data_IF_416872935093
#
_entry.id   IF_416872935093
#
_cell.length_a   1.000
_cell.length_b   1.000
_cell.length_c   1.000
_cell.angle_alpha   90.00
_cell.angle_beta   90.00
_cell.angle_gamma   90.00
#
_symmetry.space_group_name_H-M   'P 1'
#
loop_
_entity.id
_entity.type
_entity.pdbx_description
1 polymer ?
#
# COMPACT_ATOMS: atom_id res chain seq x y z
N UNK A 1 3.50 -4.49 5.35
CA UNK A 1 3.97 -6.09 5.78
C UNK A 1 5.53 -5.32 5.26
N UNK A 2 5.77 -5.60 6.37
CA UNK A 2 7.71 -4.96 6.14
C UNK A 2 8.62 -6.56 5.88
N UNK A 3 8.35 -7.11 5.60
CA UNK A 3 9.46 -8.35 5.59
C UNK A 3 10.39 -8.74 7.01
N UNK A 4 10.62 -9.83 7.30
CA UNK A 4 10.87 -10.72 8.59
C UNK A 4 12.13 -9.75 9.29
N UNK A 5 12.86 -9.01 8.67
CA UNK A 5 13.95 -8.59 9.28
C UNK A 5 13.24 -7.35 10.57
N UNK A 6 11.97 -6.93 9.68
CA UNK A 6 11.24 -5.52 10.14
C UNK A 6 10.03 -5.83 11.77
N UNK A 7 10.64 -7.30 12.37
CA UNK A 7 9.18 -7.80 12.96
C UNK A 7 9.69 -8.07 14.45
N UNK A 8 9.40 -5.91 15.07
CA UNK A 8 9.84 -6.16 15.89
C UNK A 8 8.62 -5.70 17.19
N UNK A 9 7.11 -5.79 16.29
CA UNK A 9 6.02 -5.31 17.11
C UNK A 9 5.37 -6.91 16.90
N UNK A 10 5.25 -7.00 18.76
CA UNK A 10 4.67 -8.85 19.12
C UNK A 10 2.78 -7.83 19.59
N UNK A 11 2.62 -6.97 19.92
CA UNK A 11 1.15 -6.50 20.40
C UNK A 11 1.03 -5.05 19.65
N UNK A 12 -0.43 -5.07 19.51
CA UNK A 12 -0.55 -3.66 19.74
C UNK A 12 -2.11 -3.52 19.81
N UNK A 13 -2.95 -2.21 20.07
CA UNK A 13 -4.18 -1.78 20.08
C UNK A 13 -4.26 -0.60 18.89
N UNK A 14 -5.52 -0.39 18.63
CA UNK A 14 -5.64 0.83 17.86
C UNK A 14 -6.78 1.51 18.50
N UNK A 15 -6.83 2.68 18.94
CA UNK A 15 -8.20 2.96 19.42
C UNK A 15 -8.63 4.06 18.14
N UNK A 16 -9.65 5.16 18.53
CA UNK A 16 -10.04 6.09 17.90
C UNK A 16 -9.33 7.21 17.75
N UNK A 17 -8.39 7.62 18.44
CA UNK A 17 -7.53 8.84 19.02
C UNK A 17 -6.14 7.80 18.46
N UNK A 18 -5.49 7.07 18.59
CA UNK A 18 -4.33 6.41 18.40
C UNK A 18 -4.10 5.40 18.85
N UNK A 19 -2.75 4.60 18.66
CA UNK A 19 -2.46 3.38 18.67
C UNK A 19 -0.96 3.05 20.19
N UNK A 20 -1.47 1.88 20.72
CA UNK A 20 -0.33 1.65 21.86
C UNK A 20 0.12 0.10 21.44
N UNK A 21 1.45 -0.33 21.93
CA UNK A 21 1.99 -1.31 21.56
C UNK A 21 3.39 -1.86 21.74
N UNK A 22 3.44 -3.28 21.74
CA UNK A 22 4.83 -3.38 22.62
C UNK A 22 5.62 -4.11 21.36
N UNK A 23 6.85 -3.62 21.42
CA UNK A 23 8.01 -3.97 20.08
C UNK A 23 8.89 -4.92 21.36
N UNK A 24 9.42 -6.03 20.55
CA UNK A 24 10.48 -6.75 21.29
C UNK A 24 11.88 -6.72 20.74
N UNK A 25 12.96 -6.12 21.59
CA UNK A 25 14.37 -4.94 20.48
C UNK A 25 15.58 -6.31 19.58
N UNK A 26 15.10 -7.25 20.62
CA UNK A 26 15.83 -8.79 19.99
C UNK A 26 15.29 -9.62 18.84
N UNK A 27 13.46 -9.42 18.38
CA UNK A 27 12.64 -10.25 17.80
C UNK A 27 13.45 -10.29 16.37
N UNK A 28 13.29 -8.54 16.03
CA UNK A 28 13.91 -8.43 14.01
C UNK A 28 15.84 -8.72 14.07
N UNK A 29 15.70 -8.40 12.87
CA UNK A 29 17.15 -9.13 12.37
C UNK A 29 17.90 -8.23 11.57
N UNK A 30 17.17 -6.59 11.76
CA UNK A 30 18.06 -5.42 10.93
C UNK A 30 19.30 -5.00 12.23
N UNK A 31 20.30 -4.75 11.55
CA UNK A 31 21.80 -4.32 12.48
C UNK A 31 21.23 -3.29 13.25
N UNK A 32 21.71 -2.82 14.39
CA UNK A 32 21.27 -2.27 15.32
C UNK A 32 21.43 -0.58 15.03
N UNK A 33 22.70 -0.07 14.48
CA UNK A 33 23.15 1.18 13.94
C UNK A 33 23.50 1.91 15.40
N UNK A 34 22.74 3.29 14.95
CA UNK A 34 23.30 4.29 16.34
C UNK A 34 22.10 4.14 16.75
N UNK A 35 20.85 4.04 16.93
CA UNK A 35 19.86 5.12 17.47
C UNK A 35 18.77 3.66 17.40
N UNK A 36 19.22 2.54 17.13
CA UNK A 36 18.06 1.12 17.18
C UNK A 36 17.18 1.35 16.02
N UNK A 37 17.66 1.34 14.46
CA UNK A 37 16.64 1.50 13.78
C UNK A 37 15.37 0.93 13.70
N UNK A 38 15.96 -0.75 14.05
CA UNK A 38 14.84 -1.25 13.46
C UNK A 38 13.78 -1.22 14.71
N UNK A 39 13.83 -0.57 15.96
CA UNK A 39 13.47 -0.38 16.92
C UNK A 39 12.25 0.94 16.53
N UNK A 40 13.09 2.13 15.83
CA UNK A 40 12.47 3.39 15.37
C UNK A 40 11.16 2.81 14.38
N UNK A 41 11.94 1.90 13.25
CA UNK A 41 10.65 1.74 12.16
C UNK A 41 9.79 1.03 12.61
N UNK A 42 10.09 0.05 13.78
CA UNK A 42 8.95 -0.70 14.21
C UNK A 42 7.62 0.18 15.28
N UNK A 43 8.14 0.88 16.00
CA UNK A 43 7.25 1.83 16.24
C UNK A 43 6.37 2.78 15.42
N UNK A 44 6.83 2.83 14.26
CA UNK A 44 5.83 3.41 13.41
C UNK A 44 4.75 2.32 12.93
N UNK A 45 5.07 1.09 12.93
CA UNK A 45 4.15 -0.08 12.65
C UNK A 45 2.84 -0.23 13.62
N UNK A 46 2.91 0.19 14.72
CA UNK A 46 1.76 0.49 15.36
C UNK A 46 0.63 1.60 14.81
N UNK A 47 0.99 2.51 13.74
CA UNK A 47 0.08 3.81 13.22
C UNK A 47 -0.54 3.00 12.14
N UNK A 48 -1.89 3.32 11.81
CA UNK A 48 -2.88 2.26 11.12
C UNK A 48 -2.68 2.61 9.87
N UNK A 49 -1.03 2.45 9.09
CA UNK A 49 -0.94 3.64 7.55
C UNK A 49 -2.06 2.97 6.82
N UNK A 50 -2.64 2.26 6.52
CA UNK A 50 -3.92 1.73 6.07
C UNK A 50 -5.15 1.97 6.19
N UNK A 51 -5.58 2.69 7.61
CA UNK A 51 -6.56 2.76 7.75
C UNK A 51 -6.70 3.85 8.71
N UNK A 52 -5.81 5.51 7.93
CA UNK A 52 -5.43 6.42 9.34
C UNK A 52 -6.99 7.28 9.21
N UNK A 53 -7.56 6.86 8.26
CA UNK A 53 -9.30 7.55 8.54
C UNK A 53 -9.91 7.15 9.67
N UNK A 54 -9.35 5.96 10.66
CA UNK A 54 -10.11 5.39 12.13
C UNK A 54 -9.52 6.84 13.09
N UNK A 55 -8.44 7.20 12.69
CA UNK A 55 -8.02 8.80 13.41
C UNK A 55 -8.72 9.89 12.97
N UNK A 56 -8.99 10.01 12.04
CA UNK A 56 -9.78 11.63 11.22
C UNK A 56 -10.52 11.08 10.22
N UNK A 57 -11.87 11.78 10.31
CA UNK A 57 -12.75 11.27 9.44
C UNK A 57 -12.28 12.17 8.06
N UNK A 58 -11.80 13.18 8.12
CA UNK A 58 -10.98 14.15 7.25
C UNK A 58 -10.08 13.34 6.27
N UNK A 59 -9.75 11.85 6.37
CA UNK A 59 -9.10 11.46 5.70
C UNK A 59 -9.92 10.11 4.48
N UNK A 60 -9.87 9.96 3.38
CA UNK A 60 -10.39 9.37 2.83
C UNK A 60 -9.71 7.98 3.09
N UNK A 61 -10.57 6.98 2.23
CA UNK A 61 -10.90 5.90 2.67
C UNK A 61 -9.45 4.62 1.67
N UNK A 62 -9.41 5.62 0.15
CA UNK A 62 -8.81 5.21 -0.79
C UNK A 62 -7.08 5.52 -0.60
N UNK A 63 -6.81 6.05 0.37
CA UNK A 63 -5.05 6.10 1.04
C UNK A 63 -4.55 5.47 1.73
N UNK A 64 -3.43 6.03 1.19
CA UNK A 64 -2.17 4.74 2.80
C UNK A 64 -1.41 5.74 2.79
N UNK A 65 -0.57 5.51 4.35
CA UNK A 65 0.15 7.09 4.50
C UNK A 65 1.70 6.55 4.60
N UNK A 66 2.54 7.02 4.20
CA UNK A 66 4.07 6.78 4.36
C UNK A 66 4.37 8.08 5.50
N UNK A 67 5.69 7.29 5.61
CA UNK A 67 7.09 8.14 6.46
C UNK A 67 7.52 9.72 5.57
N UNK A 68 6.96 10.99 5.67
CA UNK A 68 7.58 11.67 4.64
C UNK A 68 8.32 12.57 5.25
N UNK A 69 8.68 12.99 6.62
CA UNK A 69 9.27 13.76 7.19
C UNK A 69 9.26 13.73 8.82
N UNK A 70 10.74 13.73 9.37
CA UNK A 70 10.52 14.00 10.80
C UNK A 70 10.52 14.88 11.10
N UNK A 71 9.95 15.25 11.73
CA UNK A 71 9.93 16.77 12.59
C UNK A 71 10.94 17.22 13.48
N UNK A 72 10.79 16.61 14.72
CA UNK A 72 11.67 16.52 15.89
C UNK A 72 11.66 14.70 16.00
N UNK A 73 12.59 14.48 16.68
CA UNK A 73 13.25 13.54 17.54
C UNK A 73 14.17 14.18 18.98
N UNK A 74 13.66 13.72 19.75
CA UNK A 74 14.43 13.72 21.18
C UNK A 74 14.85 12.09 21.64
N UNK A 75 16.06 12.07 22.22
CA UNK A 75 16.58 10.72 22.50
C UNK A 75 17.10 11.60 24.24
N UNK A 76 16.47 10.77 24.93
CA UNK A 76 16.44 10.85 26.38
C UNK A 76 17.69 9.56 27.00
N UNK A 77 17.42 8.45 26.52
CA UNK A 77 17.95 7.16 27.04
C UNK A 77 18.26 6.56 26.07
N UNK A 78 19.21 5.46 26.08
CA UNK A 78 19.40 4.83 24.43
C UNK A 78 18.35 3.70 24.74
N UNK A 79 17.77 3.26 23.61
CA UNK A 79 17.12 2.23 23.08
C UNK A 79 17.59 0.72 23.83
N UNK A 80 17.15 0.00 24.09
CA UNK A 80 17.92 -1.59 24.70
C UNK A 80 18.07 -2.44 23.22
N UNK A 81 19.15 -3.34 23.78
CA UNK A 81 19.44 -4.36 22.49
C UNK A 81 18.22 -5.51 22.29
N UNK A 82 17.74 -5.76 24.07
CA UNK A 82 16.87 -7.41 23.89
C UNK A 82 15.62 -6.92 24.76
N UNK A 83 14.40 -7.34 25.41
CA UNK A 83 13.73 -7.16 25.72
C UNK A 83 12.36 -6.05 25.29
N UNK A 84 11.69 -5.97 26.44
CA UNK A 84 10.55 -5.19 25.90
C UNK A 84 10.36 -3.78 25.58
N UNK A 85 10.02 -2.88 24.61
CA UNK A 85 9.95 -1.73 24.55
C UNK A 85 8.40 -1.24 23.96
N UNK A 86 7.67 -0.34 25.00
CA UNK A 86 6.20 0.02 24.72
C UNK A 86 6.00 0.94 24.02
N UNK A 87 5.19 1.55 23.09
CA UNK A 87 5.17 2.71 21.85
C UNK A 87 3.76 3.13 22.31
N UNK A 88 3.68 4.31 21.80
CA UNK A 88 2.35 4.88 22.14
C UNK A 88 2.51 5.86 20.72
N UNK A 89 1.46 5.91 20.35
CA UNK A 89 1.41 6.70 18.84
C UNK A 89 0.05 7.54 18.92
N UNK A 90 0.03 9.02 18.54
CA UNK A 90 -1.29 9.80 18.60
C UNK A 90 -1.05 10.92 17.51
N UNK A 91 -2.26 10.60 17.20
CA UNK A 91 -2.78 11.35 15.67
C UNK A 91 -2.76 12.86 16.38
N UNK A 92 -1.49 13.86 15.42
CA UNK A 92 -1.31 14.99 16.25
C UNK A 92 -2.41 16.16 14.94
N UNK A 93 -3.01 15.99 13.93
CA UNK A 93 -3.73 17.08 13.22
C UNK A 93 -2.79 16.67 11.84
N UNK A 94 -2.84 17.46 11.31
CA UNK A 94 -2.43 18.04 9.85
C UNK A 94 -1.34 19.19 9.79
N UNK A 95 0.04 18.91 8.90
CA UNK A 95 1.03 19.73 8.73
C UNK A 95 0.74 21.23 8.28
N UNK A 96 0.49 22.20 8.77
CA UNK A 96 0.27 22.96 7.90
C UNK A 96 -1.32 23.52 7.89
N UNK A 97 -2.09 22.95 8.32
CA UNK A 97 -3.80 22.22 7.78
C UNK A 97 -3.70 21.53 6.60
N UNK A 98 -2.30 21.33 6.04
CA UNK A 98 -2.31 20.19 4.66
C UNK A 98 -2.90 18.65 4.88
N UNK A 99 -4.40 18.62 4.65
CA UNK A 99 -5.15 17.26 4.66
C UNK A 99 -4.11 15.92 4.20
N UNK A 100 -3.45 16.50 3.15
CA UNK A 100 -2.28 15.23 2.74
C UNK A 100 -0.91 14.78 3.37
N UNK A 101 -0.99 15.86 4.61
CA UNK A 101 0.22 15.85 5.31
C UNK A 101 0.01 15.64 6.71
N UNK A 102 -0.47 14.61 7.20
CA UNK A 102 -1.33 13.77 8.78
C UNK A 102 -0.09 13.97 9.57
N UNK A 103 0.12 13.99 11.03
CA UNK A 103 0.93 14.12 11.87
C UNK A 103 0.66 13.28 12.86
N UNK A 104 1.61 12.45 13.19
CA UNK A 104 1.42 11.79 14.35
C UNK A 104 3.10 11.85 15.68
N UNK A 105 2.16 11.94 16.55
CA UNK A 105 3.37 11.89 17.80
C UNK A 105 3.60 10.64 18.00
N UNK A 106 5.12 10.10 18.50
CA UNK A 106 5.00 9.02 18.63
C UNK A 106 6.13 9.14 20.23
N UNK A 107 6.25 7.84 20.98
CA UNK A 107 7.14 7.74 22.04
C UNK A 107 7.28 6.59 22.24
N UNK A 108 8.52 5.91 22.61
CA UNK A 108 9.16 4.97 22.92
C UNK A 108 9.55 4.86 24.43
N UNK A 109 8.77 3.71 25.13
CA UNK A 109 9.04 3.37 26.36
C UNK A 109 9.99 2.49 27.02
N UNK A 110 10.95 3.02 27.44
CA UNK A 110 11.70 1.75 28.22
C UNK A 110 11.55 1.93 29.93
N UNK A 111 11.15 0.54 30.55
CA UNK A 111 10.74 0.59 31.96
C UNK A 111 9.71 1.67 32.50
N UNK A 112 8.77 2.24 31.50
CA UNK A 112 7.75 2.95 31.80
C UNK A 112 8.24 4.67 31.72
N UNK A 113 9.57 5.26 30.91
CA UNK A 113 9.83 6.24 30.99
C UNK A 113 10.42 6.34 29.38
N UNK A 114 9.77 7.94 29.11
CA UNK A 114 10.15 7.86 27.62
C UNK A 114 11.78 7.64 26.90
N UNK A 115 12.26 6.92 26.77
CA UNK A 115 13.48 6.97 26.36
C UNK A 115 13.71 7.61 24.35
N UNK A 116 12.72 7.41 24.14
CA UNK A 116 12.21 8.41 22.59
C UNK A 116 11.54 9.33 22.08
N UNK A 117 11.28 10.48 22.12
CA UNK A 117 9.85 10.88 21.51
C UNK A 117 10.36 11.75 19.45
N UNK A 118 9.13 11.62 19.14
CA UNK A 118 9.76 11.96 18.05
C UNK A 118 8.07 12.41 16.68
N UNK A 119 8.17 13.15 16.08
CA UNK A 119 6.95 14.10 15.16
C UNK A 119 7.48 13.41 14.44
N UNK A 120 6.55 12.81 13.31
CA UNK A 120 6.61 12.54 11.81
C UNK A 120 5.29 13.32 11.30
N UNK A 121 5.90 13.45 10.25
CA UNK A 121 4.72 14.32 9.00
C UNK A 121 4.65 12.62 8.11
N UNK A 122 3.36 12.23 7.69
CA UNK A 122 2.93 11.39 6.88
C UNK A 122 2.74 12.05 5.80
N UNK A 123 2.29 11.27 4.64
CA UNK A 123 2.14 11.67 3.20
C UNK A 123 0.96 10.79 3.14
N UNK A 124 0.05 11.17 2.54
CA UNK A 124 -1.16 10.29 1.95
C UNK A 124 -0.95 10.11 0.32
N UNK A 125 -0.76 8.63 0.39
CA UNK A 125 -0.47 8.47 -1.24
C UNK A 125 -2.27 7.77 -2.05
N UNK A 126 -2.66 8.01 -2.86
CA UNK A 126 -3.59 7.42 -3.30
C UNK A 126 -3.13 5.77 -4.00
N UNK A 127 -4.36 4.99 -3.48
CA UNK A 127 -4.26 3.40 -4.11
C UNK A 127 -5.72 3.25 -4.71
N UNK A 128 -6.38 4.14 -5.22
CA UNK A 128 -7.19 4.43 -5.99
C UNK A 128 -8.44 3.55 -4.96
N UNK A 129 -9.19 2.33 -6.78
CA UNK A 129 -9.72 1.68 -6.19
C UNK A 129 -9.11 -0.02 -4.71
N UNK A 130 -7.96 0.21 -5.37
CA UNK A 130 -7.11 -0.67 -4.54
C UNK A 130 -7.22 -0.27 -2.75
N UNK A 131 -7.33 0.86 -2.42
CA UNK A 131 -6.99 0.64 -1.14
C UNK A 131 -8.36 0.72 -0.78
N UNK A 132 -9.64 1.05 -1.33
CA UNK A 132 -10.79 0.46 -0.84
C UNK A 132 -11.08 -0.64 -0.62
N UNK A 133 -10.38 -2.02 -1.00
CA UNK A 133 -10.93 -3.20 -0.68
C UNK A 133 -10.50 -3.41 0.84
N UNK A 134 -11.29 -4.48 1.87
CA UNK A 134 -10.59 -4.45 2.93
C UNK A 134 -9.59 -5.32 2.92
N UNK A 135 -8.62 -5.30 4.16
CA UNK A 135 -7.00 -5.84 4.11
C UNK A 135 -7.04 -7.12 3.85
N UNK A 136 -7.71 -7.96 4.05
CA UNK A 136 -7.68 -9.49 3.96
C UNK A 136 -7.62 -9.76 2.12
N UNK A 137 -8.63 -9.09 1.45
CA UNK A 137 -8.72 -9.05 -0.01
C UNK A 137 -7.51 -8.46 -0.33
N UNK A 138 -7.46 -6.85 -0.18
CA UNK A 138 -6.07 -6.20 -0.90
C UNK A 138 -4.96 -7.03 -0.32
N UNK A 139 -4.14 -7.50 0.52
CA UNK A 139 -3.41 -8.32 0.56
C UNK A 139 -3.38 -9.90 0.06
N UNK A 140 -4.43 -10.19 -0.39
CA UNK A 140 -4.50 -11.73 -1.22
C UNK A 140 -4.11 -11.10 -2.84
N UNK A 141 -4.51 -9.90 -2.97
CA UNK A 141 -4.62 -9.50 -4.52
C UNK A 141 -2.86 -8.67 -4.66
N UNK A 142 -2.24 -7.78 -3.64
CA UNK A 142 -1.11 -7.26 -3.69
C UNK A 142 -0.11 -8.11 -4.05
N UNK A 143 -0.05 -8.82 -3.04
CA UNK A 143 0.60 -9.37 -2.04
C UNK A 143 1.03 -11.24 -2.81
N UNK A 144 -0.42 -11.74 -2.87
CA UNK A 144 -0.38 -13.49 -2.75
C UNK A 144 -0.80 -13.61 -4.16
N UNK A 145 -0.74 -12.95 -4.91
CA UNK A 145 -1.13 -12.47 -6.31
C UNK A 145 -2.71 -13.35 -6.62
N UNK A 146 -3.17 -13.31 -5.29
CA UNK A 146 -4.57 -14.30 -5.91
C UNK A 146 -6.06 -13.14 -6.58
N UNK A 147 -6.71 -13.77 -7.64
CA UNK A 147 -7.70 -13.00 -8.19
C UNK A 147 -8.42 -12.54 -6.59
N UNK A 148 -9.44 -11.56 -7.16
CA UNK A 148 -9.97 -11.02 -5.68
C UNK A 148 -11.37 -10.18 -6.91
N UNK A 149 -12.48 -10.85 -7.28
CA UNK A 149 -13.77 -10.55 -7.72
C UNK A 149 -14.04 -8.95 -7.53
N UNK A 150 -13.59 -8.21 -8.90
CA UNK A 150 -13.95 -6.58 -8.85
C UNK A 150 -12.79 -5.89 -8.03
N UNK A 151 -11.79 -6.32 -8.15
CA UNK A 151 -10.57 -5.07 -7.53
C UNK A 151 -9.40 -5.38 -8.26
N UNK A 152 -8.97 -3.99 -8.75
CA UNK A 152 -8.37 -4.07 -9.91
C UNK A 152 -8.48 -2.28 -10.06
N UNK A 153 -7.46 -1.54 -11.34
CA UNK A 153 -7.86 -0.53 -10.76
C UNK A 153 -9.10 0.05 -12.11
N UNK A 154 -9.42 -1.07 -12.95
CA UNK A 154 -10.60 -0.65 -13.84
C UNK A 154 -12.19 -0.92 -13.45
N UNK A 155 -12.95 -0.03 -13.71
CA UNK A 155 -14.09 -0.47 -13.32
C UNK A 155 -15.45 -1.79 -14.68
N UNK A 156 -15.79 -2.43 -14.09
CA UNK A 156 -16.47 -3.04 -15.77
C UNK A 156 -18.26 -3.17 -15.52
N UNK A 157 -18.86 -2.68 -16.44
CA UNK A 157 -20.17 -2.60 -16.67
C UNK A 157 -20.89 -3.27 -17.88
N UNK A 158 -21.98 -4.35 -17.63
CA UNK A 158 -22.72 -4.70 -19.18
C UNK A 158 -21.33 -5.42 -19.61
N UNK A 159 -20.71 -6.14 -19.11
CA UNK A 159 -18.99 -7.07 -19.96
C UNK A 159 -18.12 -5.96 -20.22
N UNK A 160 -18.05 -4.58 -20.28
CA UNK A 160 -17.14 -3.60 -20.96
C UNK A 160 -16.34 -3.37 -19.70
N UNK A 161 -14.99 -3.76 -19.68
CA UNK A 161 -14.07 -3.05 -18.80
C UNK A 161 -13.68 -1.69 -19.40
N UNK A 162 -13.27 -0.83 -17.99
CA UNK A 162 -12.97 0.72 -18.35
C UNK A 162 -11.82 1.19 -17.61
N UNK A 163 -10.55 1.65 -18.20
CA UNK A 163 -9.65 2.18 -17.23
C UNK A 163 -9.50 3.36 -18.02
N UNK A 164 -9.15 4.70 -16.71
CA UNK A 164 -8.63 5.64 -16.81
C UNK A 164 -7.41 5.77 -16.78
N UNK A 165 -6.41 6.36 -17.64
CA UNK A 165 -5.31 6.62 -17.96
C UNK A 165 -4.57 7.35 -16.75
N UNK A 166 -5.72 8.74 -16.22
CA UNK A 166 -5.13 9.27 -15.14
C UNK A 166 -5.08 8.42 -13.57
N UNK A 167 -6.54 7.51 -13.68
CA UNK A 167 -6.34 6.09 -12.19
C UNK A 167 -5.13 5.47 -12.02
N UNK A 168 -4.54 5.11 -13.03
CA UNK A 168 -3.25 4.46 -13.42
C UNK A 168 -2.46 5.19 -12.98
N UNK A 169 -2.10 6.72 -13.10
CA UNK A 169 -1.01 7.61 -12.82
C UNK A 169 -1.25 8.06 -11.50
N UNK A 170 -2.43 8.12 -11.54
CA UNK A 170 -2.21 8.39 -9.68
C UNK A 170 -1.98 7.20 -8.59
N UNK A 171 -2.24 6.14 -9.05
CA UNK A 171 -1.75 4.67 -8.05
C UNK A 171 -0.12 4.52 -8.28
N UNK A 172 0.30 5.37 -9.52
CA UNK A 172 1.83 4.68 -9.65
C UNK A 172 2.56 5.74 -8.99
N UNK A 173 2.58 6.55 -7.59
CA UNK A 173 3.02 7.67 -7.32
C UNK A 173 4.40 7.21 -6.43
N UNK A 174 4.94 5.59 -6.91
CA UNK A 174 6.18 5.01 -6.55
C UNK A 174 6.15 4.38 -7.72
N UNK A 175 7.08 5.16 -9.07
CA UNK A 175 7.15 4.71 -10.60
C UNK A 175 7.81 3.21 -10.31
N UNK A 176 7.09 2.41 -11.13
CA UNK A 176 6.81 0.75 -11.63
C UNK A 176 6.37 0.37 -10.69
N UNK A 177 5.84 0.39 -9.45
CA UNK A 177 5.08 -0.51 -8.54
C UNK A 177 3.58 -0.94 -9.77
N UNK A 178 3.02 -0.26 -10.23
CA UNK A 178 1.69 -0.74 -10.92
C UNK A 178 2.47 -1.69 -12.14
N UNK A 179 3.50 -1.42 -12.66
CA UNK A 179 4.46 -2.42 -13.87
C UNK A 179 4.38 -3.66 -13.11
N UNK A 180 4.82 -3.70 -12.07
CA UNK A 180 5.31 -4.85 -11.69
C UNK A 180 3.87 -5.92 -10.87
N UNK A 181 2.79 -4.91 -10.11
CA UNK A 181 1.96 -5.54 -10.14
C UNK A 181 0.90 -6.16 -10.83
N UNK A 182 1.30 -5.76 -12.15
CA UNK A 182 0.32 -6.12 -13.39
C UNK A 182 1.59 -7.39 -14.65
N UNK A 183 2.44 -7.34 -13.90
CA UNK A 183 3.50 -8.21 -14.69
C UNK A 183 4.08 -7.87 -15.75
N UNK A 184 3.98 -6.16 -15.95
CA UNK A 184 4.52 -5.65 -17.37
C UNK A 184 5.89 -5.12 -17.20
N UNK A 185 6.79 -5.04 -18.37
CA UNK A 185 8.35 -4.70 -18.41
C UNK A 185 8.04 -3.05 -18.04
N UNK A 186 9.57 -2.58 -17.69
CA UNK A 186 9.58 -1.25 -16.88
C UNK A 186 9.52 -0.21 -18.16
N UNK A 187 8.50 0.87 -18.21
CA UNK A 187 8.73 1.98 -19.02
C UNK A 187 8.85 3.29 -18.48
N UNK A 188 8.99 4.11 -19.37
CA UNK A 188 9.67 5.38 -18.82
C UNK A 188 8.00 6.36 -18.73
N UNK A 189 7.00 5.81 -18.86
CA UNK A 189 5.44 6.25 -18.77
C UNK A 189 4.55 5.15 -18.38
N UNK A 190 4.17 5.30 -17.24
CA UNK A 190 3.01 4.59 -16.90
C UNK A 190 1.61 5.18 -17.66
N UNK A 191 1.62 5.70 -18.51
CA UNK A 191 0.39 5.65 -19.44
C UNK A 191 0.51 4.87 -20.23
N UNK A 192 1.39 4.36 -20.97
CA UNK A 192 1.49 3.63 -21.84
C UNK A 192 1.17 1.92 -21.62
N UNK A 193 0.84 2.01 -20.53
CA UNK A 193 0.50 0.63 -20.01
C UNK A 193 -1.27 0.74 -19.72
N UNK A 194 -1.57 1.24 -19.52
CA UNK A 194 -3.41 1.71 -19.25
C UNK A 194 -4.17 0.26 -20.10
N UNK A 195 -3.50 0.43 -21.66
CA UNK A 195 -4.04 -0.49 -22.37
C UNK A 195 -4.29 -1.75 -22.04
N UNK A 196 -2.91 -2.37 -21.89
CA UNK A 196 -2.03 -3.75 -21.19
C UNK A 196 -2.85 -3.88 -20.27
N UNK A 197 -2.60 -3.47 -19.45
CA UNK A 197 -3.54 -3.21 -18.05
C UNK A 197 -5.02 -3.58 -17.91
N UNK A 198 -5.61 -2.97 -18.95
CA UNK A 198 -6.73 -2.62 -18.83
C UNK A 198 -7.60 -4.45 -19.88
N UNK A 199 -6.63 -5.01 -20.60
CA UNK A 199 -6.91 -6.09 -21.31
C UNK A 199 -6.78 -7.30 -20.26
N UNK A 200 -5.74 -6.68 -19.36
CA UNK A 200 -4.92 -8.45 -18.31
C UNK A 200 -6.39 -8.07 -17.58
N UNK A 201 -6.94 -6.88 -17.19
CA UNK A 201 -7.86 -7.26 -15.75
C UNK A 201 -9.55 -7.40 -16.56
N UNK A 202 -9.16 -7.40 -17.91
CA UNK A 202 -10.54 -8.13 -18.19
C UNK A 202 -10.72 -9.60 -18.77
N UNK A 203 -9.58 -10.10 -19.28
CA UNK A 203 -9.19 -11.54 -19.30
C UNK A 203 -9.32 -12.03 -17.98
N UNK A 204 -8.31 -11.37 -16.49
CA UNK A 204 -8.59 -11.99 -15.64
C UNK A 204 -9.60 -12.34 -15.06
N UNK A 205 -10.39 -11.46 -14.96
CA UNK A 205 -11.98 -11.45 -14.25
C UNK A 205 -12.34 -12.83 -14.86
N UNK A 206 -12.50 -12.66 -16.40
CA UNK A 206 -13.21 -14.40 -17.16
C UNK A 206 -12.79 -15.33 -17.06
N UNK A 207 -11.27 -15.44 -16.75
CA UNK A 207 -10.18 -16.50 -16.62
C UNK A 207 -10.33 -16.68 -15.44
N UNK A 208 -10.81 -16.09 -14.35
CA UNK A 208 -10.29 -16.68 -13.08
C UNK A 208 -9.22 -16.49 -12.43
N UNK A 209 -8.33 -15.95 -12.81
CA UNK A 209 -6.79 -15.13 -12.67
C UNK A 209 -6.17 -14.08 -12.16
N UNK A 210 -5.38 -13.85 -11.65
CA UNK A 210 -4.58 -12.41 -11.22
C UNK A 210 -4.69 -11.86 -12.78
N UNK A 211 -4.05 -10.46 -12.65
CA UNK A 211 -3.99 -10.10 -13.89
C UNK A 211 -2.40 -10.23 -14.06
N UNK A 212 -1.80 -10.38 -13.39
CA UNK A 212 -0.20 -10.74 -13.82
C UNK A 212 -0.22 -11.99 -14.34
N UNK A 213 -0.97 -12.70 -14.32
CA UNK A 213 -0.87 -14.38 -14.91
C UNK A 213 -1.60 -14.46 -16.37
N UNK A 214 -1.71 -13.25 -16.32
CA UNK A 214 -2.42 -13.14 -18.07
C UNK A 214 -1.64 -12.58 -19.26
N UNK A 215 -1.26 -13.05 -20.36
CA UNK A 215 0.24 -13.06 -21.12
C UNK A 215 -1.17 -12.75 -22.75
N UNK A 216 -0.47 -11.87 -23.62
CA UNK A 216 -1.13 -11.84 -24.76
C UNK A 216 -0.18 -10.65 -25.37
N UNK A 217 -1.51 -9.88 -25.59
CA UNK A 217 -1.65 -8.48 -26.87
C UNK A 217 -3.02 -8.00 -26.60
N UNK A 218 -2.90 -6.80 -27.10
CA UNK A 218 -3.94 -5.98 -27.46
C UNK A 218 -5.27 -6.58 -28.43
N UNK A 219 -5.09 -7.69 -29.08
CA UNK A 219 -5.90 -8.51 -29.89
C UNK A 219 -6.50 -9.54 -29.05
N UNK A 220 -5.85 -10.41 -28.22
CA UNK A 220 -5.76 -11.79 -27.36
C UNK A 220 -5.12 -11.58 -26.16
N UNK A 221 -5.55 -12.03 -25.45
CA UNK A 221 -4.62 -12.31 -24.27
C UNK A 221 -5.52 -13.50 -23.67
N UNK A 222 -5.08 -14.52 -22.60
CA UNK A 222 -5.46 -15.53 -22.30
C UNK A 222 -3.26 -15.68 -20.44
N UNK A 223 -4.39 -16.83 -19.75
CA UNK A 223 -4.01 -16.96 -18.30
C UNK A 223 -2.39 -17.78 -19.24
N UNK A 224 -1.65 -17.56 -18.66
CA UNK A 224 0.11 -18.16 -19.01
C UNK A 224 0.16 -19.69 -19.00
N UNK A 225 -0.53 -20.30 -17.79
CA UNK A 225 -0.86 -21.30 -17.27
C UNK A 225 -1.51 -22.00 -18.23
N UNK A 226 -2.64 -21.78 -18.90
CA UNK A 226 -3.31 -22.09 -20.15
C UNK A 226 -3.63 -21.70 -21.28
N UNK A 227 -2.20 -22.21 -22.01
CA UNK A 227 -1.93 -21.25 -23.22
C UNK A 227 -2.98 -21.39 -24.41
N UNK A 228 -3.94 -22.34 -24.42
CA UNK A 228 -5.06 -22.76 -25.07
C UNK A 228 -6.35 -22.25 -25.40
N UNK A 229 -5.95 -21.33 -23.83
CA UNK A 229 -6.80 -20.78 -23.33
C UNK A 229 -7.20 -19.24 -23.68
N UNK A 230 -7.05 -18.60 -25.13
CA UNK A 230 -7.49 -17.56 -25.72
C UNK A 230 -8.74 -16.66 -25.72
N UNK A 231 -8.80 -15.21 -25.54
CA UNK A 231 -9.30 -14.80 -25.20
C UNK A 231 -9.41 -13.22 -26.38
N UNK A 232 -10.39 -13.45 -27.54
CA UNK A 232 -10.59 -11.83 -28.25
C UNK A 232 -11.20 -10.76 -27.68
N UNK A 233 -10.18 -9.98 -27.61
CA UNK A 233 -10.61 -8.45 -26.82
C UNK A 233 -10.91 -7.72 -28.59
N UNK A 234 -11.33 -6.93 -27.88
CA UNK A 234 -11.70 -5.18 -28.75
C UNK A 234 -11.31 -4.23 -28.18
N UNK A 235 -9.80 -3.34 -28.34
CA UNK A 235 -9.64 -2.54 -27.24
C UNK A 235 -9.83 -0.79 -28.25
N UNK A 236 -10.87 -0.20 -26.95
CA UNK A 236 -10.76 1.19 -27.72
C UNK A 236 -10.23 2.19 -26.70
N UNK A 237 -9.60 3.46 -27.77
CA UNK A 237 -8.95 4.10 -26.99
C UNK A 237 -9.71 5.78 -27.01
N UNK A 238 -10.07 6.24 -25.93
CA UNK A 238 -10.56 8.13 -26.33
C UNK A 238 -10.97 8.18 -24.97
N UNK A 239 -10.38 9.67 -25.08
CA UNK A 239 -10.68 11.06 -24.31
C UNK A 239 -10.00 10.63 -22.99
N UNK A 240 -8.62 9.55 -22.89
CA UNK A 240 -8.00 9.12 -21.72
C UNK A 240 -8.83 8.36 -21.36
N UNK A 241 -9.55 7.35 -21.80
CA UNK A 241 -9.94 5.77 -21.04
C UNK A 241 -9.83 5.37 -21.83
N UNK A 242 -9.34 3.86 -21.72
CA UNK A 242 -9.35 2.59 -22.38
C UNK A 242 -10.44 1.71 -21.78
N UNK A 243 -11.21 1.23 -22.85
CA UNK A 243 -11.93 0.35 -22.84
C UNK A 243 -11.93 -0.93 -23.57
N UNK A 244 -11.71 -2.13 -23.25
CA UNK A 244 -12.28 -3.60 -23.32
C UNK A 244 -13.21 -4.38 -23.63
N UNK A 245 -13.74 -4.80 -24.31
CA UNK A 245 -14.72 -6.45 -24.64
C UNK A 245 -14.50 -7.50 -25.20
N UNK A 246 -15.01 -7.74 -24.93
CA UNK A 246 -14.77 -9.69 -25.97
C UNK A 246 -15.07 -9.45 -27.22
N UNK A 247 -14.12 -10.00 -28.13
CA UNK A 247 -14.44 -9.40 -29.32
C UNK A 247 -15.35 -10.51 -30.09
#
# INVERSE_FOLDING_TARGET
FHGEAFHYLAEHSIGSAGASGTLVADAGALPRGQLHQGLLDGALHVVPHQALWRWSPDIDRDRVSVPHRLVVLRVFEPLPDAGAVGVEARFAGFDGGNRLLPVVDLQLLVADRVAVALRVVLALVPLGRLGAAGPAERRAFLRDRRPVPGLGLSTTTDGVTALAVDDVAAVDWLPGTVADLYGLPPTADVRDHAAAIAVREHVARLAGVHPSAVDGDLRAAGPRDRPDERYPVRVDRRAGVVTVRSA
#
